data_IF_269850144234
#
_entry.id   IF_269850144234
#
_cell.length_a   1.000
_cell.length_b   1.000
_cell.length_c   1.000
_cell.angle_alpha   90.00
_cell.angle_beta   90.00
_cell.angle_gamma   90.00
#
_symmetry.space_group_name_H-M   'P 1'
#
loop_
_entity.id
_entity.type
_entity.pdbx_description
1 polymer ?
#
# COMPACT_ATOMS: atom_id res chain seq x y z
N UNK A 1 -21.27 4.93 26.74
CA UNK A 1 -19.67 4.57 26.35
C UNK A 1 -18.61 5.43 25.31
N UNK A 2 -17.89 6.31 25.21
CA UNK A 2 -17.32 7.03 24.42
C UNK A 2 -16.47 5.81 23.59
N UNK A 3 -16.93 5.36 22.41
CA UNK A 3 -16.00 4.50 22.06
C UNK A 3 -14.37 4.74 21.71
N UNK A 4 -13.26 4.31 22.76
CA UNK A 4 -11.83 4.22 22.29
C UNK A 4 -11.80 5.04 21.08
N UNK A 5 -10.81 5.52 20.39
CA UNK A 5 -10.00 5.88 19.55
C UNK A 5 -9.29 5.09 19.72
N UNK A 6 -8.99 4.86 18.10
CA UNK A 6 -8.44 3.77 17.39
C UNK A 6 -6.64 4.70 18.10
N UNK A 7 -5.60 3.51 18.34
CA UNK A 7 -4.07 4.25 18.38
C UNK A 7 -3.01 3.77 17.11
N UNK A 8 -3.03 4.92 16.44
CA UNK A 8 -1.88 4.14 15.18
C UNK A 8 -1.20 5.36 15.25
N UNK A 9 0.12 3.99 14.93
CA UNK A 9 1.69 4.61 14.95
C UNK A 9 1.59 4.90 13.54
N UNK A 10 2.72 5.92 13.72
CA UNK A 10 2.86 6.90 12.31
C UNK A 10 4.78 6.63 12.44
N UNK A 11 5.20 5.50 11.25
CA UNK A 11 6.32 5.41 11.37
C UNK A 11 7.36 7.02 10.39
N UNK A 12 8.09 7.51 10.72
CA UNK A 12 8.79 8.54 10.30
C UNK A 12 9.72 8.49 9.03
N UNK A 13 9.84 6.96 8.81
CA UNK A 13 10.30 7.43 7.52
C UNK A 13 11.75 7.50 7.90
N UNK A 14 12.37 8.00 6.48
CA UNK A 14 14.28 8.48 6.48
C UNK A 14 14.08 9.75 7.06
N UNK A 15 14.72 9.94 8.57
CA UNK A 15 15.09 10.95 9.04
C UNK A 15 15.90 11.84 8.38
N UNK A 16 16.57 11.71 7.51
CA UNK A 16 17.25 12.87 6.62
C UNK A 16 15.96 13.15 4.99
N UNK A 17 14.96 12.83 5.08
CA UNK A 17 14.33 13.28 4.37
C UNK A 17 13.43 13.94 4.73
N UNK A 18 12.09 14.25 4.23
CA UNK A 18 10.45 15.16 4.15
C UNK A 18 10.16 14.07 5.43
N UNK A 19 9.88 12.76 6.03
CA UNK A 19 9.57 11.99 6.60
C UNK A 19 8.92 12.36 8.14
N UNK A 20 9.80 12.90 8.49
CA UNK A 20 9.48 13.83 10.30
C UNK A 20 8.52 15.21 10.16
N UNK A 21 8.98 15.60 9.05
CA UNK A 21 8.55 16.99 9.15
C UNK A 21 6.70 16.47 8.59
N UNK A 22 6.32 15.75 7.90
CA UNK A 22 4.96 15.50 7.26
C UNK A 22 4.28 14.41 8.57
N UNK A 23 5.51 13.65 9.43
CA UNK A 23 4.76 12.51 10.54
C UNK A 23 4.32 13.71 11.67
N UNK A 24 4.99 15.09 12.18
CA UNK A 24 4.50 15.71 12.83
C UNK A 24 3.07 16.42 12.39
N UNK A 25 3.35 17.05 10.73
CA UNK A 25 1.55 17.89 10.48
C UNK A 25 0.71 16.67 10.24
N UNK A 26 1.03 15.63 10.56
CA UNK A 26 0.07 14.24 10.02
C UNK A 26 -0.71 14.37 11.80
N UNK A 27 0.02 13.99 12.54
CA UNK A 27 0.00 13.89 14.11
C UNK A 27 -0.52 14.76 14.58
N UNK A 28 -0.80 16.45 14.17
CA UNK A 28 -1.18 17.44 14.68
C UNK A 28 -2.77 17.88 13.87
N UNK A 29 -2.72 17.18 12.50
CA UNK A 29 -3.86 17.47 11.98
C UNK A 29 -4.93 16.84 12.42
N UNK A 30 -6.30 17.95 12.52
CA UNK A 30 -7.84 18.04 12.87
C UNK A 30 -8.51 16.75 12.50
N UNK A 31 -7.78 16.66 11.22
CA UNK A 31 -8.72 15.27 10.81
C UNK A 31 -8.13 14.17 11.43
N UNK A 32 -6.49 13.87 11.91
CA UNK A 32 -6.09 12.62 12.03
C UNK A 32 -6.61 12.56 13.81
N UNK A 33 -6.96 13.59 14.44
CA UNK A 33 -6.45 14.05 16.11
C UNK A 33 -8.48 13.31 15.96
N UNK A 34 -9.26 13.53 15.35
CA UNK A 34 -10.37 13.70 15.34
C UNK A 34 -11.21 12.47 14.98
N UNK A 35 -10.17 11.39 14.64
CA UNK A 35 -10.56 9.98 14.23
C UNK A 35 -9.58 8.98 14.84
N UNK A 36 -8.17 9.44 15.29
CA UNK A 36 -7.14 8.13 16.23
C UNK A 36 -6.51 9.18 16.72
N UNK A 37 -5.68 8.15 17.91
CA UNK A 37 -4.53 8.87 18.80
C UNK A 37 -3.43 8.28 18.26
N UNK A 38 -2.64 9.57 17.62
CA UNK A 38 -1.96 9.20 16.58
C UNK A 38 -0.32 8.99 17.60
N UNK A 39 0.83 8.37 17.58
CA UNK A 39 1.69 7.82 18.28
C UNK A 39 2.60 7.66 17.09
N UNK A 40 3.76 8.38 17.18
CA UNK A 40 5.38 8.73 16.14
C UNK A 40 6.47 7.70 16.71
N UNK A 41 6.68 7.33 15.81
CA UNK A 41 7.74 6.23 15.93
C UNK A 41 9.55 6.42 14.98
N UNK A 42 10.05 6.83 15.94
CA UNK A 42 11.63 7.19 15.13
C UNK A 42 12.03 9.16 15.78
N UNK A 43 13.17 9.00 15.21
CA UNK A 43 13.49 10.32 15.39
C UNK A 43 12.52 11.92 14.89
N UNK A 44 11.34 12.23 15.35
CA UNK A 44 10.73 14.05 15.47
C UNK A 44 11.05 14.80 16.16
N UNK A 45 11.87 15.04 17.01
CA UNK A 45 12.19 16.07 17.56
C UNK A 45 13.55 16.66 17.28
N UNK A 46 13.35 17.91 17.41
CA UNK A 46 14.53 18.54 17.04
C UNK A 46 15.98 18.03 17.25
N UNK A 47 16.16 17.70 18.54
CA UNK A 47 17.60 17.01 18.93
C UNK A 47 17.95 16.07 18.49
N UNK A 48 16.79 14.63 18.39
CA UNK A 48 16.92 13.67 17.52
C UNK A 48 16.98 13.56 15.96
N UNK A 49 16.90 14.90 15.55
CA UNK A 49 16.94 15.25 14.20
C UNK A 49 18.62 16.16 14.08
N UNK A 50 18.96 16.41 14.50
CA UNK A 50 20.43 17.20 14.90
C UNK A 50 21.13 15.96 14.07
N UNK A 51 21.06 15.05 14.22
CA UNK A 51 22.31 14.09 13.85
C UNK A 51 22.40 13.68 12.10
N UNK A 52 21.04 13.92 11.43
CA UNK A 52 20.80 13.95 10.65
C UNK A 52 20.92 14.81 9.44
N UNK A 53 21.63 14.78 9.08
CA UNK A 53 21.48 16.15 7.74
C UNK A 53 20.54 16.23 6.58
N UNK A 54 19.47 17.09 6.47
CA UNK A 54 18.35 17.06 5.39
C UNK A 54 18.67 16.79 4.22
N UNK A 55 18.13 15.75 3.73
CA UNK A 55 18.96 15.65 2.13
C UNK A 55 20.35 14.69 1.86
N UNK A 56 20.59 14.44 2.99
CA UNK A 56 21.55 13.42 2.78
C UNK A 56 21.53 12.22 3.00
N UNK A 57 22.41 11.29 2.10
CA UNK A 57 22.19 9.92 2.09
C UNK A 57 22.86 9.21 3.14
N UNK A 58 22.55 8.59 4.24
CA UNK A 58 23.14 7.61 5.03
C UNK A 58 22.70 6.48 5.75
N UNK A 59 23.68 5.71 5.83
CA UNK A 59 23.74 4.45 6.83
C UNK A 59 22.83 4.64 8.07
N UNK A 60 23.39 5.63 8.56
CA UNK A 60 22.77 6.22 10.23
C UNK A 60 21.07 6.36 10.05
N UNK A 61 20.71 7.05 9.03
CA UNK A 61 19.12 7.24 8.79
C UNK A 61 18.62 5.97 8.21
N UNK A 62 18.70 5.16 7.39
CA UNK A 62 18.57 3.84 7.03
C UNK A 62 18.37 3.28 8.03
N UNK A 63 19.19 2.96 9.54
CA UNK A 63 19.00 2.35 10.58
C UNK A 63 18.24 2.68 11.25
N UNK A 64 18.32 4.16 11.17
CA UNK A 64 16.93 4.75 12.28
C UNK A 64 15.58 4.58 11.75
N UNK A 65 15.62 4.38 10.63
CA UNK A 65 14.36 4.19 9.78
C UNK A 65 13.67 2.95 9.90
N UNK A 66 14.95 1.88 9.40
CA UNK A 66 14.31 0.36 10.14
C UNK A 66 13.89 0.16 11.74
N UNK A 67 14.79 0.36 12.60
CA UNK A 67 14.28 0.15 14.07
C UNK A 67 13.29 1.38 14.07
N UNK A 68 12.98 1.79 13.89
CA UNK A 68 11.61 2.77 14.24
C UNK A 68 10.26 1.96 13.36
N UNK A 69 10.32 1.58 12.26
CA UNK A 69 9.42 0.53 11.34
C UNK A 69 9.35 -1.06 12.38
N UNK A 70 10.36 -1.12 13.06
CA UNK A 70 10.16 -2.52 13.39
C UNK A 70 9.60 -2.32 15.12
N UNK A 71 9.68 -1.12 15.76
CA UNK A 71 9.10 -1.20 16.81
C UNK A 71 7.94 -0.95 16.41
N UNK A 72 7.15 0.06 15.43
CA UNK A 72 5.97 -0.07 15.10
C UNK A 72 5.16 -1.24 14.65
N UNK A 73 5.82 -2.20 14.14
CA UNK A 73 4.93 -3.38 13.68
C UNK A 73 5.18 -4.34 15.26
N UNK A 74 6.19 -4.24 16.54
CA UNK A 74 6.51 -5.21 17.31
C UNK A 74 4.88 -4.65 18.00
N UNK A 75 4.83 -3.38 17.96
CA UNK A 75 3.30 -3.02 19.06
C UNK A 75 2.78 -3.00 18.20
N UNK A 76 2.04 -2.93 17.04
CA UNK A 76 1.32 -3.62 16.16
C UNK A 76 0.91 -4.87 16.36
N UNK A 77 1.48 -5.74 16.56
CA UNK A 77 1.34 -7.06 16.77
C UNK A 77 0.75 -7.61 17.97
N UNK A 78 1.84 -6.60 19.11
CA UNK A 78 1.59 -6.87 20.18
C UNK A 78 0.15 -5.93 20.69
N UNK A 79 -0.59 -5.66 19.54
CA UNK A 79 -1.81 -4.67 20.10
C UNK A 79 -2.06 -3.64 21.23
N UNK A 80 -0.59 -3.30 21.11
CA UNK A 80 -0.67 -1.75 21.91
C UNK A 80 -0.28 -0.59 20.84
N UNK A 81 -0.75 -0.79 19.58
CA UNK A 81 -1.41 0.55 18.78
C UNK A 81 -2.17 -0.59 17.71
N UNK A 82 -3.14 0.05 17.14
CA UNK A 82 -3.87 -0.69 16.54
C UNK A 82 -3.83 -0.83 15.05
N UNK A 83 -2.76 0.26 14.03
CA UNK A 83 -2.67 0.11 13.18
C UNK A 83 -0.86 0.98 12.68
N UNK A 84 -0.31 1.07 11.55
CA UNK A 84 0.42 1.20 10.83
C UNK A 84 0.57 2.61 9.57
N UNK A 85 0.66 3.61 10.13
CA UNK A 85 0.48 4.45 8.95
C UNK A 85 2.11 5.02 8.65
N UNK A 86 2.40 4.65 7.44
CA UNK A 86 4.32 4.96 6.97
C UNK A 86 4.84 6.33 5.95
N UNK A 87 5.52 7.00 6.66
CA UNK A 87 6.20 7.82 5.77
C UNK A 87 7.16 7.13 5.05
N UNK A 88 7.26 7.96 4.10
CA UNK A 88 8.81 7.10 2.88
C UNK A 88 10.18 6.69 3.50
N UNK A 89 10.70 5.20 2.97
CA UNK A 89 11.96 5.29 3.43
C UNK A 89 12.89 5.70 1.95
N UNK A 90 14.16 5.79 2.18
CA UNK A 90 15.23 5.75 1.07
C UNK A 90 15.74 3.85 0.97
N UNK A 91 15.54 3.56 -0.33
CA UNK A 91 16.39 2.55 -0.46
C UNK A 91 17.75 2.51 -0.39
N UNK A 92 18.37 3.29 -1.00
CA UNK A 92 19.69 3.46 -0.49
C UNK A 92 20.00 3.70 0.30
N UNK A 93 19.72 4.34 1.23
CA UNK A 93 19.80 4.06 2.73
C UNK A 93 19.57 3.19 3.30
N UNK A 94 18.81 2.25 3.08
CA UNK A 94 18.73 0.64 3.43
C UNK A 94 19.83 0.02 3.48
N UNK A 95 20.63 0.13 2.13
CA UNK A 95 21.47 -0.77 1.46
C UNK A 95 22.89 -0.27 1.80
N UNK A 96 22.79 1.16 2.39
CA UNK A 96 24.27 1.71 3.26
C UNK A 96 24.03 0.67 4.66
N UNK A 97 23.04 0.68 5.01
CA UNK A 97 22.92 0.16 6.38
C UNK A 97 23.22 -1.43 6.44
N UNK A 98 23.52 -1.45 5.44
CA UNK A 98 23.63 -3.23 5.18
C UNK A 98 22.60 -4.19 5.27
N UNK A 99 21.33 -3.81 5.23
CA UNK A 99 19.90 -3.81 5.12
C UNK A 99 19.19 -4.58 3.81
N UNK A 100 19.17 -5.89 3.51
CA UNK A 100 18.88 -6.79 2.15
C UNK A 100 17.08 -6.13 1.94
N UNK A 101 16.06 -5.00 2.70
CA UNK A 101 15.01 -4.90 2.21
C UNK A 101 14.86 -3.65 1.06
N UNK A 102 14.05 -3.88 -0.23
CA UNK A 102 13.94 -3.06 -1.25
C UNK A 102 13.04 -2.31 -1.02
N UNK A 103 12.26 -1.76 0.55
CA UNK A 103 11.60 -1.19 1.18
C UNK A 103 10.71 -1.60 2.28
N UNK A 104 9.33 -0.33 2.27
CA UNK A 104 8.37 -1.39 3.19
C UNK A 104 7.87 -2.92 2.75
N UNK A 105 7.56 -2.92 2.15
CA UNK A 105 6.85 -4.17 1.53
C UNK A 105 7.58 -5.82 1.84
N UNK A 106 8.42 -5.58 1.32
CA UNK A 106 9.48 -6.80 1.66
C UNK A 106 9.57 -7.28 2.72
N UNK A 107 10.24 -5.49 3.61
CA UNK A 107 10.88 -5.63 5.34
C UNK A 107 9.08 -6.11 6.28
N UNK A 108 8.08 -5.70 5.72
CA UNK A 108 6.86 -5.75 6.34
C UNK A 108 6.41 -7.37 6.14
N UNK A 109 6.38 -8.23 5.39
CA UNK A 109 6.29 -9.25 4.84
C UNK A 109 7.54 -10.44 5.80
N UNK A 110 9.08 -9.67 5.50
CA UNK A 110 9.68 -10.81 6.64
C UNK A 110 9.35 -10.38 8.08
N UNK A 111 9.01 -9.50 8.37
CA UNK A 111 8.84 -9.33 10.15
C UNK A 111 7.58 -9.77 10.07
N UNK A 112 6.87 -10.28 9.33
CA UNK A 112 5.15 -10.48 9.54
C UNK A 112 5.47 -11.67 9.29
N UNK A 113 6.05 -12.46 8.98
CA UNK A 113 5.99 -13.92 8.43
C UNK A 113 4.81 -14.32 7.12
N UNK A 114 4.81 -13.47 6.44
CA UNK A 114 4.08 -12.92 4.91
C UNK A 114 4.89 -13.13 3.67
N UNK A 115 4.89 -14.18 2.80
CA UNK A 115 5.08 -14.50 1.75
C UNK A 115 5.10 -13.86 0.62
N UNK A 116 3.81 -13.35 0.84
CA UNK A 116 3.37 -12.50 -0.62
C UNK A 116 2.45 -11.52 -0.24
N UNK A 117 2.59 -10.34 0.68
CA UNK A 117 1.90 -9.37 1.02
C UNK A 117 1.92 -8.72 -0.76
N UNK A 118 0.28 -8.26 -0.93
CA UNK A 118 -0.55 -7.87 -1.86
C UNK A 118 -0.29 -6.24 -2.24
N UNK A 119 0.35 -5.63 -2.95
CA UNK A 119 0.46 -3.98 -3.17
C UNK A 119 -1.07 -3.29 -3.09
N UNK A 120 -1.71 -2.74 -2.26
CA UNK A 120 -3.13 -1.96 -3.26
C UNK A 120 -3.14 -0.55 -2.97
N UNK A 121 -3.77 0.03 -3.93
CA UNK A 121 -3.90 1.23 -4.08
C UNK A 121 -5.73 1.72 -3.44
N UNK A 122 -6.11 2.12 -2.46
CA UNK A 122 -7.32 2.58 -2.28
C UNK A 122 -7.70 4.04 -2.62
N UNK A 123 -8.09 4.55 -3.26
CA UNK A 123 -9.18 6.08 -3.45
C UNK A 123 -10.36 5.99 -3.36
N UNK A 124 -10.81 7.01 -3.31
CA UNK A 124 -12.70 7.06 -3.04
C UNK A 124 -13.18 5.95 -4.30
N UNK A 125 -13.00 6.41 -5.39
CA UNK A 125 -13.24 6.03 -7.09
C UNK A 125 -13.14 4.82 -7.23
N UNK A 126 -11.60 4.47 -6.77
CA UNK A 126 -11.26 3.55 -7.25
C UNK A 126 -10.28 2.24 -6.73
N UNK A 127 -10.34 1.15 -6.42
CA UNK A 127 -9.35 0.44 -5.64
C UNK A 127 -8.71 -0.32 -6.65
N UNK A 128 -7.57 -0.47 -6.78
CA UNK A 128 -6.62 -1.83 -6.97
C UNK A 128 -5.44 -2.56 -6.66
N UNK A 129 -5.77 -3.65 -6.63
CA UNK A 129 -4.72 -4.87 -5.99
C UNK A 129 -3.62 -4.85 -7.35
N UNK A 130 -2.49 -4.93 -7.20
CA UNK A 130 -1.61 -5.29 -7.97
C UNK A 130 -0.69 -6.80 -7.89
N UNK A 131 -0.95 -7.38 -8.95
CA UNK A 131 -0.69 -9.02 -8.91
C UNK A 131 1.43 -8.76 -9.16
N UNK A 132 1.65 -7.97 -9.82
CA UNK A 132 2.82 -7.90 -10.14
C UNK A 132 3.45 -6.84 -9.71
N UNK A 133 4.63 -6.19 -9.09
CA UNK A 133 5.17 -5.08 -8.85
C UNK A 133 6.50 -5.17 -9.10
N UNK A 134 7.33 -3.41 -9.28
CA UNK A 134 8.69 -3.42 -9.51
C UNK A 134 9.70 -4.19 -10.04
N UNK A 135 8.90 -4.85 -11.18
CA UNK A 135 9.86 -5.64 -12.38
C UNK A 135 9.66 -4.81 -13.73
N UNK A 136 10.60 -5.61 -14.25
CA UNK A 136 10.63 -4.86 -15.78
C UNK A 136 9.83 -5.46 -16.41
N UNK A 137 8.56 -4.94 -17.34
CA UNK A 137 7.71 -5.21 -18.04
C UNK A 137 7.76 -6.46 -18.79
N UNK A 138 8.48 -6.42 -19.48
CA UNK A 138 9.47 -7.84 -19.90
C UNK A 138 9.55 -9.37 -19.01
N UNK A 139 9.39 -8.78 -18.02
CA UNK A 139 9.62 -9.63 -16.72
C UNK A 139 7.59 -10.18 -16.42
N UNK A 140 6.98 -9.74 -16.76
CA UNK A 140 5.48 -9.59 -16.12
C UNK A 140 4.65 -11.11 -17.35
N UNK A 141 4.70 -11.12 -17.95
CA UNK A 141 4.33 -12.38 -18.33
C UNK A 141 5.02 -13.64 -17.78
N UNK A 142 5.66 -13.65 -17.47
CA UNK A 142 6.87 -14.90 -16.26
C UNK A 142 6.48 -14.74 -15.02
N UNK A 143 6.29 -13.70 -14.43
CA UNK A 143 6.01 -13.19 -13.04
C UNK A 143 4.55 -13.40 -12.70
N UNK A 144 3.79 -13.17 -13.56
CA UNK A 144 2.40 -13.20 -13.72
C UNK A 144 2.10 -15.25 -14.02
N UNK A 145 1.80 -15.78 -12.67
CA UNK A 145 1.68 -17.28 -12.70
C UNK A 145 0.33 -17.38 -12.19
N UNK A 146 -0.49 -18.29 -12.16
CA UNK A 146 -1.60 -18.92 -11.63
C UNK A 146 -2.02 -18.95 -10.58
N UNK A 147 -1.00 -18.89 -9.55
CA UNK A 147 -0.45 -19.04 -7.93
C UNK A 147 -0.20 -17.31 -7.11
N UNK A 148 0.28 -16.53 -8.60
CA UNK A 148 0.66 -14.99 -8.24
C UNK A 148 -0.99 -15.02 -8.22
N UNK A 149 -1.65 -14.69 -9.52
CA UNK A 149 -3.06 -14.08 -9.63
C UNK A 149 -3.91 -14.63 -8.28
N UNK A 150 -4.24 -15.86 -8.26
CA UNK A 150 -5.24 -16.44 -7.09
C UNK A 150 -4.96 -15.86 -5.72
N UNK A 151 -3.76 -15.68 -5.54
CA UNK A 151 -3.29 -15.26 -4.27
C UNK A 151 -3.30 -13.88 -4.00
N UNK A 152 -3.52 -12.65 -5.05
CA UNK A 152 -4.03 -11.92 -5.29
C UNK A 152 -5.28 -11.27 -5.31
N UNK A 153 -5.84 -12.15 -5.61
CA UNK A 153 -7.45 -12.10 -5.79
C UNK A 153 -7.92 -12.48 -4.50
N UNK A 154 -7.49 -13.53 -3.59
CA UNK A 154 -8.10 -13.91 -2.60
C UNK A 154 -7.94 -13.03 -1.53
N UNK A 155 -6.65 -12.50 -1.34
CA UNK A 155 -6.18 -11.75 -0.77
C UNK A 155 -7.08 -10.21 -0.80
N UNK A 156 -7.05 -9.82 -1.48
CA UNK A 156 -7.98 -9.05 -1.93
C UNK A 156 -9.02 -8.73 -1.66
N UNK A 157 -9.95 -10.22 -2.30
CA UNK A 157 -11.21 -10.82 -1.79
C UNK A 157 -11.57 -10.20 -0.02
N UNK A 158 -10.69 -11.01 0.64
CA UNK A 158 -10.39 -11.05 1.99
C UNK A 158 -10.29 -9.58 2.54
N UNK A 159 -9.41 -8.96 1.88
CA UNK A 159 -10.09 -7.49 2.82
C UNK A 159 -10.89 -6.35 2.46
N UNK A 160 -11.53 -6.45 1.36
CA UNK A 160 -12.11 -5.61 1.28
C UNK A 160 -13.80 -5.44 1.96
N UNK A 161 -14.54 -6.27 2.58
CA UNK A 161 -15.09 -6.07 3.96
C UNK A 161 -14.60 -4.81 4.79
N UNK A 162 -13.50 -5.06 5.09
CA UNK A 162 -12.85 -4.02 6.07
C UNK A 162 -12.36 -2.29 5.51
N UNK A 163 -12.80 -2.50 3.91
CA UNK A 163 -12.79 -1.15 2.93
C UNK A 163 -14.56 -1.00 2.69
N UNK A 164 -15.63 -1.30 3.51
CA UNK A 164 -16.87 -1.07 3.44
C UNK A 164 -17.20 -1.68 2.88
N UNK A 165 -16.85 -3.16 1.61
CA UNK A 165 -17.42 -3.72 0.38
C UNK A 165 -17.63 -5.22 0.53
N UNK A 166 -18.60 -5.22 2.07
CA UNK A 166 -19.31 -6.55 2.41
C UNK A 166 -19.22 -7.87 1.47
N UNK A 167 -19.41 -7.51 0.29
CA UNK A 167 -19.62 -8.25 -0.66
C UNK A 167 -19.11 -7.75 -1.96
N UNK A 168 -17.52 -8.47 -1.78
CA UNK A 168 -16.58 -7.94 -2.87
C UNK A 168 -16.92 -8.13 -4.26
N UNK A 169 -17.06 -7.40 -5.01
CA UNK A 169 -17.53 -7.33 -6.63
C UNK A 169 -15.56 -7.36 -7.28
N UNK A 170 -14.84 -8.06 -7.60
CA UNK A 170 -13.49 -8.01 -8.09
C UNK A 170 -13.99 -8.06 -9.92
N UNK A 171 -13.10 -7.34 -10.41
CA UNK A 171 -12.60 -7.56 -11.72
C UNK A 171 -11.12 -7.60 -11.93
N UNK A 172 -10.26 -8.89 -12.61
CA UNK A 172 -9.08 -8.44 -13.44
C UNK A 172 -9.08 -7.68 -14.53
N UNK A 173 -8.22 -7.45 -14.89
CA UNK A 173 -7.85 -6.88 -15.84
C UNK A 173 -7.32 -7.65 -16.83
N UNK A 174 -7.73 -7.77 -18.14
CA UNK A 174 -6.51 -8.35 -19.07
C UNK A 174 -5.02 -8.12 -18.84
N UNK A 175 -4.12 -8.76 -19.38
CA UNK A 175 -2.77 -8.44 -19.59
C UNK A 175 -2.60 -7.86 -21.11
N UNK A 176 -2.94 -9.02 -22.16
CA UNK A 176 -3.17 -8.29 -23.46
C UNK A 176 -4.39 -7.43 -24.14
N UNK A 177 -3.93 -6.15 -24.92
CA UNK A 177 -5.14 -5.66 -25.85
C UNK A 177 -6.16 -6.72 -26.10
N UNK A 178 -7.64 -6.54 -25.95
CA UNK A 178 -8.73 -7.31 -26.17
C UNK A 178 -8.47 -8.47 -25.26
N UNK A 179 -7.64 -8.35 -24.10
CA UNK A 179 -7.43 -9.82 -23.73
C UNK A 179 -7.22 -11.04 -24.07
N UNK A 180 -6.46 -10.76 -25.45
CA UNK A 180 -5.40 -11.52 -25.90
C UNK A 180 -6.58 -11.81 -27.74
N UNK A 181 -7.56 -11.42 -27.84
CA UNK A 181 -8.77 -12.04 -28.73
C UNK A 181 -8.36 -13.43 -29.12
N UNK A 182 -8.68 -14.29 -28.13
CA UNK A 182 -8.60 -16.02 -28.68
C UNK A 182 -7.54 -16.37 -28.85
N UNK A 183 -5.85 -15.43 -28.78
CA UNK A 183 -4.73 -15.28 -28.91
C UNK A 183 -3.74 -15.06 -30.46
N UNK A 184 -4.93 -14.01 -30.67
CA UNK A 184 -4.22 -13.20 -31.50
C UNK A 184 -3.22 -12.07 -31.26
N UNK A 185 -3.35 -11.87 -29.75
CA UNK A 185 -2.68 -10.98 -29.55
C UNK A 185 -1.93 -11.44 -27.84
N UNK A 186 -1.80 -12.39 -27.92
CA UNK A 186 -1.08 -13.13 -26.89
C UNK A 186 -1.59 -14.06 -26.21
N UNK A 187 -1.59 -14.95 -25.22
CA UNK A 187 -2.21 -16.51 -24.59
C UNK A 187 -2.36 -16.19 -23.46
N UNK A 188 -1.39 -15.18 -22.40
CA UNK A 188 -1.84 -15.33 -21.40
C UNK A 188 -2.85 -15.28 -20.42
N UNK A 189 -4.34 -14.46 -21.50
CA UNK A 189 -5.16 -14.23 -21.07
C UNK A 189 -6.19 -15.61 -20.51
N UNK A 190 -5.91 -16.34 -21.88
CA UNK A 190 -6.61 -17.44 -21.73
C UNK A 190 -5.89 -18.79 -21.41
N UNK A 191 -4.84 -18.41 -21.13
CA UNK A 191 -3.89 -19.59 -20.46
C UNK A 191 -3.93 -19.50 -18.44
N UNK A 192 -3.66 -18.22 -18.19
CA UNK A 192 -3.56 -18.02 -16.74
C UNK A 192 -4.63 -16.93 -16.25
N UNK A 193 -5.34 -15.79 -16.85
CA UNK A 193 -6.37 -15.63 -15.99
C UNK A 193 -7.64 -16.22 -16.05
N UNK A 194 -7.94 -16.37 -17.33
CA UNK A 194 -9.15 -17.17 -17.20
C UNK A 194 -9.18 -18.16 -16.66
N UNK A 195 -8.66 -19.14 -16.29
CA UNK A 195 -8.89 -20.43 -15.62
C UNK A 195 -8.79 -20.09 -14.28
N UNK A 196 -8.12 -19.11 -14.08
CA UNK A 196 -8.11 -18.86 -12.49
C UNK A 196 -8.92 -17.89 -11.96
N UNK A 197 -9.47 -16.96 -12.46
CA UNK A 197 -10.77 -16.49 -12.52
C UNK A 197 -11.94 -17.22 -12.45
N UNK A 198 -11.92 -18.48 -13.18
CA UNK A 198 -12.94 -19.64 -13.23
C UNK A 198 -13.19 -20.35 -12.20
N UNK A 199 -11.74 -21.00 -11.39
CA UNK A 199 -11.21 -21.55 -10.20
C UNK A 199 -12.12 -20.60 -8.99
N UNK A 200 -11.93 -19.31 -9.26
CA UNK A 200 -12.10 -18.40 -7.69
C UNK A 200 -13.32 -18.54 -7.81
N UNK A 201 -14.20 -18.59 -8.98
CA UNK A 201 -15.52 -18.49 -8.70
C UNK A 201 -16.12 -19.41 -8.42
N UNK A 202 -15.83 -20.43 -8.59
CA UNK A 202 -15.96 -22.18 -8.29
C UNK A 202 -16.21 -22.22 -6.87
N UNK A 203 -14.57 -21.13 -5.93
CA UNK A 203 -14.78 -20.86 -4.55
C UNK A 203 -15.85 -20.29 -3.86
N UNK A 204 -16.80 -19.70 -4.83
CA UNK A 204 -17.38 -18.42 -4.27
C UNK A 204 -17.11 -16.90 -4.12
N UNK A 205 -15.66 -16.79 -4.75
CA UNK A 205 -15.39 -15.26 -4.90
C UNK A 205 -15.88 -14.66 -5.99
N UNK A 206 -16.38 -13.96 -5.58
CA UNK A 206 -17.46 -13.25 -7.00
C UNK A 206 -15.84 -11.92 -7.87
N UNK A 207 -15.72 -13.08 -8.94
CA UNK A 207 -14.55 -12.51 -9.37
C UNK A 207 -14.52 -12.29 -10.82
N UNK A 208 -15.18 -11.82 -12.10
CA UNK A 208 -15.27 -11.09 -13.18
C UNK A 208 -13.74 -11.02 -14.03
N UNK A 209 -13.17 -11.69 -15.06
CA UNK A 209 -12.55 -11.40 -15.98
C UNK A 209 -11.81 -12.75 -16.91
N UNK A 210 -10.77 -12.44 -17.57
CA UNK A 210 -10.37 -11.15 -18.19
C UNK A 210 -11.14 -10.19 -18.84
N UNK A 211 -11.05 -9.03 -18.08
CA UNK A 211 -11.67 -7.47 -18.65
C UNK A 211 -10.65 -6.66 -19.62
N UNK A 212 -10.74 -5.96 -20.80
CA UNK A 212 -9.89 -5.16 -21.44
C UNK A 212 -9.61 -4.17 -20.45
N UNK A 213 -8.34 -4.02 -20.43
CA UNK A 213 -7.05 -2.88 -19.56
C UNK A 213 -7.99 -1.67 -20.36
N UNK A 214 -8.43 -1.46 -20.86
CA UNK A 214 -8.90 0.06 -21.79
C UNK A 214 -9.85 0.23 -20.95
N UNK A 215 -10.80 -0.54 -20.77
CA UNK A 215 -12.33 -0.17 -20.22
C UNK A 215 -12.48 -0.21 -18.77
N UNK A 216 -12.05 -1.58 -17.68
CA UNK A 216 -12.29 -1.92 -16.85
C UNK A 216 -12.09 -0.82 -15.72
N UNK A 217 -11.38 0.08 -15.76
CA UNK A 217 -10.76 1.15 -14.57
C UNK A 217 -11.98 1.96 -14.83
N UNK A 218 -12.51 2.08 -15.88
CA UNK A 218 -13.48 2.81 -16.05
C UNK A 218 -15.32 2.70 -15.51
N UNK A 219 -15.17 1.11 -15.75
CA UNK A 219 -16.18 0.28 -15.19
C UNK A 219 -16.24 0.27 -13.44
N UNK A 220 -14.72 0.22 -13.55
CA UNK A 220 -14.76 -0.24 -11.64
C UNK A 220 -14.72 1.56 -11.04
N UNK A 221 -14.46 2.91 -11.32
CA UNK A 221 -14.45 4.19 -11.58
C UNK A 221 -15.87 4.04 -11.19
N UNK A 222 -17.16 3.68 -12.16
CA UNK A 222 -18.44 3.95 -12.45
C UNK A 222 -18.95 3.04 -11.10
N UNK A 223 -18.40 2.03 -10.16
CA UNK A 223 -18.78 1.65 -9.27
C UNK A 223 -19.92 0.02 -9.85
N UNK A 224 -19.21 -0.41 -10.50
CA UNK A 224 -19.71 -1.59 -11.23
C UNK A 224 -18.52 -2.65 -10.73
N UNK A 225 -17.56 -2.50 -9.86
CA UNK A 225 -16.83 -2.92 -9.28
C UNK A 225 -16.19 -2.95 -8.28
N UNK A 226 -15.82 -3.28 -7.21
CA UNK A 226 -15.70 -2.55 -5.73
C UNK A 226 -13.87 -2.89 -5.99
N UNK A 227 -12.89 -3.44 -6.60
CA UNK A 227 -11.89 -3.34 -6.69
C UNK A 227 -11.51 -3.97 -8.67
N UNK A 228 -10.44 -3.67 -8.59
CA UNK A 228 -9.57 -3.97 -9.71
C UNK A 228 -8.16 -4.88 -9.19
N UNK A 229 -8.03 -6.11 -10.06
CA UNK A 229 -6.71 -6.54 -9.83
C UNK A 229 -5.84 -6.72 -10.91
N UNK A 230 -5.26 -5.34 -11.51
CA UNK A 230 -4.28 -5.45 -12.15
C UNK A 230 -3.23 -6.20 -12.09
N UNK A 231 -2.68 -6.91 -13.51
CA UNK A 231 -1.23 -7.68 -13.42
C UNK A 231 0.31 -7.18 -13.56
N UNK A 232 0.24 -6.13 -13.73
CA UNK A 232 1.31 -4.85 -13.77
C UNK A 232 1.45 -3.23 -13.34
N UNK A 233 2.42 -3.11 -12.66
CA UNK A 233 2.11 -1.86 -11.93
C UNK A 233 1.44 -0.31 -12.13
N UNK A 234 1.86 -0.16 -13.77
CA UNK A 234 1.09 0.84 -14.36
C UNK A 234 0.33 0.51 -15.06
N UNK A 235 0.10 -0.64 -15.22
CA UNK A 235 -1.82 -0.85 -15.83
C UNK A 235 -2.42 -0.05 -14.59
N UNK A 236 -2.48 -0.63 -13.68
CA UNK A 236 -2.78 -0.72 -12.16
C UNK A 236 -2.91 1.40 -11.65
N UNK A 237 -2.04 2.07 -11.65
CA UNK A 237 -1.09 2.76 -10.99
C UNK A 237 -1.37 4.09 -11.93
N UNK A 238 -1.38 4.20 -13.27
CA UNK A 238 -1.61 5.41 -14.31
C UNK A 238 -3.23 5.50 -13.93
N UNK A 239 -4.37 4.23 -14.05
CA UNK A 239 -5.46 5.13 -13.37
C UNK A 239 -6.29 5.79 -12.00
N UNK A 240 -5.21 5.29 -11.49
CA UNK A 240 -5.09 5.56 -9.62
C UNK A 240 -4.56 6.90 -10.10
N UNK A 241 -3.63 7.55 -10.18
CA UNK A 241 -3.06 8.41 -10.14
C UNK A 241 -3.77 9.74 -11.29
N UNK A 242 -4.37 9.14 -12.33
CA UNK A 242 -5.09 10.29 -12.47
C UNK A 242 -6.61 10.48 -12.26
N UNK A 243 -6.93 9.77 -11.05
CA UNK A 243 -8.35 10.52 -10.33
C UNK A 243 -8.12 10.21 -9.19
N UNK A 244 -6.88 10.07 -8.55
CA UNK A 244 -6.68 10.27 -7.05
C UNK A 244 -5.45 10.97 -6.59
N UNK A 245 -4.36 11.71 -7.73
CA UNK A 245 -3.39 12.37 -7.50
C UNK A 245 -3.58 12.98 -6.02
N UNK A 246 -2.51 12.02 -5.25
CA UNK A 246 -2.01 13.02 -3.91
C UNK A 246 -3.48 12.72 -2.77
N UNK A 247 -4.05 12.48 -3.06
CA UNK A 247 -5.31 11.15 -1.99
C UNK A 247 -4.72 9.70 -2.17
N UNK A 248 -4.65 9.07 -3.03
CA UNK A 248 -4.35 7.62 -2.86
C UNK A 248 -3.68 7.35 -1.99
N UNK A 249 -4.38 6.28 -1.29
CA UNK A 249 -3.60 5.50 -0.18
C UNK A 249 -3.04 4.76 -0.59
N UNK A 250 -1.50 4.07 -0.55
CA UNK A 250 -1.09 2.59 -0.20
C UNK A 250 -1.34 1.79 0.38
N UNK A 251 -1.77 0.67 0.29
CA UNK A 251 -2.36 -0.57 1.82
C UNK A 251 -1.76 -1.54 1.59
N UNK A 252 -0.72 -2.53 2.43
CA UNK A 252 -0.11 -3.60 2.08
C UNK A 252 -1.45 -4.81 2.76
N UNK A 253 -1.96 -5.32 1.83
CA UNK A 253 -2.97 -6.48 2.31
C UNK A 253 -2.25 -7.68 2.52
N UNK A 254 -3.08 -8.73 3.16
CA UNK A 254 -2.50 -9.83 3.65
C UNK A 254 -1.64 -9.68 5.06
N UNK A 255 -1.26 -8.99 5.57
CA UNK A 255 -0.49 -8.63 6.63
C UNK A 255 -1.53 -9.28 8.31
N UNK A 256 -0.98 -9.60 9.15
CA UNK A 256 -1.57 -10.13 10.30
C UNK A 256 -1.91 -8.29 10.90
N UNK A 257 -1.59 -7.37 10.68
CA UNK A 257 -1.44 -6.04 10.95
C UNK A 257 -1.87 -4.79 9.93
N UNK A 258 -2.67 -3.89 10.16
CA UNK A 258 -3.42 -2.86 9.27
C UNK A 258 -2.19 -1.99 9.21
N UNK A 259 -1.57 -1.88 7.96
CA UNK A 259 -0.12 -0.79 7.08
C UNK A 259 -0.86 0.13 5.83
N UNK A 260 -0.95 1.23 6.37
CA UNK A 260 -1.19 2.37 5.38
C UNK A 260 -0.12 3.04 4.69
N UNK A 261 0.35 3.65 4.25
CA UNK A 261 1.54 4.30 3.62
C UNK A 261 0.78 5.58 2.39
N UNK A 262 2.27 6.58 2.42
CA UNK A 262 2.17 7.53 1.28
C UNK A 262 2.75 6.75 -0.18
N UNK A 263 2.15 7.63 -1.21
CA UNK A 263 2.20 7.08 -2.58
C UNK A 263 3.72 8.10 -2.91
N UNK A 264 4.51 8.65 -2.28
CA UNK A 264 5.50 9.67 -2.42
C UNK A 264 6.70 8.81 -2.11
N UNK A 265 7.95 9.59 -2.59
CA UNK A 265 9.21 9.18 -1.91
C UNK A 265 9.57 10.54 -0.99
N UNK A 266 11.14 10.16 -0.62
CA UNK A 266 11.90 11.05 0.38
C UNK A 266 11.98 12.51 0.41
N UNK A 267 11.71 12.75 -1.19
CA UNK A 267 11.93 13.98 -1.49
C UNK A 267 13.21 14.93 -0.68
N UNK A 268 14.02 14.43 -0.94
CA UNK A 268 15.47 15.13 -0.29
C UNK A 268 16.04 16.24 -0.83
N UNK A 269 15.31 17.11 -2.10
CA UNK A 269 15.36 18.38 -2.96
C UNK A 269 14.89 19.25 -1.53
N UNK A 270 13.81 19.17 -0.43
CA UNK A 270 13.12 19.95 0.48
C UNK A 270 13.08 19.63 1.30
N UNK A 271 14.18 18.07 2.17
CA UNK A 271 14.05 18.08 3.34
C UNK A 271 14.30 19.14 4.43
N UNK A 272 13.97 19.66 5.44
CA UNK A 272 14.39 20.24 6.37
C UNK A 272 13.93 21.54 5.88
N UNK A 273 13.51 22.25 5.20
CA UNK A 273 12.38 23.30 5.09
C UNK A 273 11.59 23.92 5.10
N UNK A 274 10.76 22.62 5.81
CA UNK A 274 9.07 22.99 6.44
C UNK A 274 8.38 23.12 5.09
N UNK A 275 8.40 22.89 3.89
CA UNK A 275 7.77 22.69 3.04
C UNK A 275 6.90 21.46 2.18
N UNK A 276 7.41 20.69 3.14
CA UNK A 276 6.30 18.97 2.33
C UNK A 276 5.15 19.22 2.47
N UNK A 277 4.32 19.01 1.78
CA UNK A 277 2.61 18.70 2.00
C UNK A 277 2.38 17.44 2.81
N UNK A 278 1.59 17.33 3.91
CA UNK A 278 1.28 16.21 4.43
C UNK A 278 0.37 15.64 4.04
N UNK A 279 -0.35 16.03 3.10
CA UNK A 279 -1.88 15.43 2.80
C UNK A 279 -1.77 13.84 2.73
N UNK A 280 -0.92 13.11 1.56
CA UNK A 280 -0.99 12.07 1.90
C UNK A 280 -0.78 11.36 2.62
N UNK A 281 -0.30 11.37 3.87
CA UNK A 281 0.11 11.14 4.78
C UNK A 281 -1.12 11.22 5.69
N UNK A 282 -1.78 12.20 6.21
CA UNK A 282 -2.93 12.74 6.67
C UNK A 282 -3.82 11.55 6.12
N UNK A 283 -4.09 11.75 5.25
CA UNK A 283 -5.35 10.42 4.23
C UNK A 283 -4.96 8.35 4.44
N UNK A 284 -3.18 8.40 4.55
CA UNK A 284 -2.72 7.33 5.00
C UNK A 284 -3.19 7.40 6.45
N UNK A 285 -3.25 7.54 7.52
CA UNK A 285 -3.62 7.89 9.00
C UNK A 285 -5.27 7.54 9.04
N UNK A 286 -5.88 8.23 8.00
CA UNK A 286 -7.38 8.57 8.62
C UNK A 286 -7.82 7.09 7.85
N UNK A 287 -7.26 6.58 6.78
CA UNK A 287 -7.31 5.23 6.17
C UNK A 287 -7.09 4.50 7.32
N UNK A 288 -6.20 4.52 8.19
CA UNK A 288 -5.58 3.10 9.25
C UNK A 288 -6.42 3.59 10.54
N UNK A 289 -6.63 4.39 10.41
CA UNK A 289 -8.31 4.43 11.98
C UNK A 289 -9.41 3.55 11.07
N UNK A 290 -9.51 4.22 10.29
CA UNK A 290 -10.98 3.55 9.81
C UNK A 290 -11.10 2.18 9.78
N UNK A 291 -10.09 1.39 9.01
CA UNK A 291 -9.89 -0.16 9.13
C UNK A 291 -9.41 -0.55 10.23
N UNK A 292 -8.90 0.49 11.00
CA UNK A 292 -8.81 -0.43 12.97
C UNK A 292 -9.80 -0.18 13.62
N UNK A 293 -11.12 0.48 13.07
CA UNK A 293 -12.34 0.52 13.92
C UNK A 293 -13.06 -0.57 13.40
N UNK A 294 -13.08 -0.94 11.69
CA UNK A 294 -14.02 -2.19 11.29
C UNK A 294 -13.72 -3.24 11.65
N UNK A 295 -12.13 -3.49 12.29
CA UNK A 295 -11.52 -4.66 12.55
C UNK A 295 -12.24 -5.14 14.50
N UNK A 296 -12.24 -4.46 14.58
CA UNK A 296 -13.06 -3.96 16.28
C UNK A 296 -14.76 -4.71 16.00
N UNK A 297 -15.50 -4.54 15.45
CA UNK A 297 -17.05 -4.48 15.41
C UNK A 297 -16.99 -6.04 14.63
#
# INVERSE_FOLDING_TARGET
>A
MTERLPVVGISVGDPAGIGPEIARKAADDPRVTAVCAPRLYGPASAADLARFAPGQLSAEAGRAAYDALVAAVDDARSFRIDAIATAPVNKEAFALAGLPWKGHTDLLGHLTGVARPVMFFHAERLKVALATVHIALAEVTQALTPDVLASTIRTTADALPGFGCPRARLAVAGLNPHCGEHGLMGHEDDRIIAPVVASLRATGIDVTGPIPGDTVFVRAARGEFDAVVACYHDQGLIPVKLLAFGSAVNVTLGLPIIRTSVDHGTAFDIAGQDRADAGSLVEAVVLAARLARGRKA
#
